data_IF_953672474810
#
_entry.id   IF_953672474810
#
_cell.length_a   1.000
_cell.length_b   1.000
_cell.length_c   1.000
_cell.angle_alpha   90.00
_cell.angle_beta   90.00
_cell.angle_gamma   90.00
#
_symmetry.space_group_name_H-M   'P 1'
#
loop_
_entity.id
_entity.type
_entity.pdbx_description
1 polymer ?
#
# COMPACT_ATOMS: atom_id res chain seq x y z
N UNK A 1 -10.86 -65.24 1.25
CA UNK A 1 -9.24 -64.90 0.66
C UNK A 1 -9.59 -63.33 0.41
N UNK A 2 -9.47 -62.67 1.91
CA UNK A 2 -8.86 -60.86 1.95
C UNK A 2 -7.23 -61.45 1.65
N UNK A 3 -6.98 -60.36 1.22
CA UNK A 3 -6.72 -59.05 1.15
C UNK A 3 -6.14 -58.34 -0.35
N UNK A 4 -6.97 -56.77 -0.39
CA UNK A 4 -5.73 -55.75 -0.45
C UNK A 4 -6.34 -54.69 -0.34
N UNK A 5 -6.57 -53.88 1.31
CA UNK A 5 -6.67 -52.32 1.30
C UNK A 5 -5.44 -51.60 0.83
N UNK A 6 -6.03 -50.51 0.04
CA UNK A 6 -5.01 -49.44 -0.63
C UNK A 6 -5.82 -48.40 -0.17
N UNK A 7 -5.52 -47.56 0.43
CA UNK A 7 -5.95 -46.44 1.22
C UNK A 7 -4.71 -45.20 0.15
N UNK A 8 -5.55 -44.08 -0.23
CA UNK A 8 -4.48 -42.69 -0.31
C UNK A 8 -5.19 -41.90 -0.48
N UNK A 9 -5.43 -41.23 0.87
CA UNK A 9 -6.46 -40.04 0.39
C UNK A 9 -5.48 -38.89 -0.20
N UNK A 10 -6.19 -38.19 -0.73
CA UNK A 10 -5.51 -37.23 -1.73
C UNK A 10 -5.96 -36.09 -0.91
N UNK A 11 -5.03 -35.66 0.46
CA UNK A 11 -4.88 -34.55 1.16
C UNK A 11 -4.32 -33.92 0.46
N UNK A 12 -4.03 -33.41 -0.90
CA UNK A 12 -2.92 -32.65 -1.24
C UNK A 12 -3.40 -31.23 -0.98
N UNK A 13 -2.94 -30.86 0.23
CA UNK A 13 -1.61 -29.50 0.41
C UNK A 13 -2.11 -28.18 -0.49
N UNK A 14 -2.97 -27.17 -0.40
CA UNK A 14 -2.87 -25.62 -0.12
C UNK A 14 -3.43 -25.55 1.73
N UNK A 15 -2.51 -25.76 2.55
CA UNK A 15 -2.64 -24.92 3.40
C UNK A 15 -1.07 -24.00 3.57
N UNK A 16 -1.17 -22.90 2.69
CA UNK A 16 -0.39 -21.82 2.73
C UNK A 16 -1.33 -20.42 2.83
N UNK A 17 -2.20 -19.73 3.94
CA UNK A 17 -2.43 -18.85 3.53
C UNK A 17 -1.15 -18.43 4.73
N UNK A 18 -0.50 -17.76 4.39
CA UNK A 18 0.42 -16.75 5.36
C UNK A 18 0.13 -16.75 6.77
N UNK A 19 0.41 -17.26 7.85
CA UNK A 19 -0.11 -16.28 9.13
C UNK A 19 0.94 -15.43 8.84
N UNK A 20 0.15 -13.80 8.62
CA UNK A 20 0.72 -12.60 8.79
C UNK A 20 1.22 -12.62 9.45
N UNK A 21 2.48 -12.24 9.60
CA UNK A 21 3.06 -12.17 11.32
C UNK A 21 2.31 -10.63 11.77
N UNK A 22 1.44 -10.77 12.48
CA UNK A 22 0.84 -9.63 12.88
C UNK A 22 1.91 -8.33 13.79
N UNK A 23 2.68 -7.63 12.45
CA UNK A 23 3.32 -6.54 12.92
C UNK A 23 2.32 -5.62 13.40
N UNK A 24 2.41 -4.86 14.43
CA UNK A 24 1.84 -3.67 15.37
C UNK A 24 1.38 -3.26 14.26
N UNK A 25 0.41 -3.18 14.83
CA UNK A 25 -0.81 -2.23 13.31
C UNK A 25 -0.01 -0.75 12.96
N UNK A 26 0.63 -0.29 12.22
CA UNK A 26 1.14 1.42 12.37
C UNK A 26 0.35 2.21 11.05
N UNK A 27 0.46 3.17 11.23
CA UNK A 27 0.61 4.68 10.50
C UNK A 27 1.18 4.62 9.43
N UNK A 28 1.04 4.91 8.00
CA UNK A 28 1.86 5.09 7.24
C UNK A 28 1.51 6.11 6.27
N UNK A 29 2.28 6.99 6.13
CA UNK A 29 2.47 8.42 5.99
C UNK A 29 3.59 8.25 4.27
N UNK A 30 2.22 8.95 2.76
CA UNK A 30 2.63 8.78 1.76
C UNK A 30 3.04 10.11 1.60
N UNK A 31 4.52 11.10 1.30
CA UNK A 31 4.83 12.34 1.46
C UNK A 31 5.09 12.25 -0.56
N UNK A 32 4.62 13.00 -0.44
CA UNK A 32 5.19 13.00 -2.32
C UNK A 32 4.61 14.76 -3.32
N UNK A 33 5.58 14.90 -4.29
CA UNK A 33 5.14 16.21 -5.04
C UNK A 33 5.50 15.33 -6.50
N UNK A 34 4.19 16.51 -6.85
CA UNK A 34 3.97 16.12 -8.79
C UNK A 34 4.65 16.54 -9.43
N UNK A 35 4.92 16.77 -10.39
CA UNK A 35 6.06 17.64 -10.77
C UNK A 35 5.42 18.43 -12.42
N UNK A 36 4.49 18.71 -11.61
CA UNK A 36 3.69 19.59 -13.42
C UNK A 36 3.64 20.92 -12.93
N UNK A 37 3.46 21.69 -13.86
CA UNK A 37 3.19 23.30 -13.57
C UNK A 37 2.06 23.60 -13.85
N UNK A 38 1.77 24.99 -13.42
CA UNK A 38 0.36 25.83 -13.36
C UNK A 38 -0.83 24.98 -13.12
N UNK A 39 -1.05 23.71 -14.11
CA UNK A 39 -2.06 22.82 -14.50
C UNK A 39 -2.15 21.96 -14.26
N UNK A 40 -2.42 21.30 -13.28
CA UNK A 40 -2.44 19.88 -12.60
C UNK A 40 -3.46 19.29 -13.12
N UNK A 41 -3.68 18.69 -13.83
CA UNK A 41 -5.15 17.93 -14.29
C UNK A 41 -5.82 16.89 -13.10
N UNK A 42 -6.99 17.07 -13.39
CA UNK A 42 -8.25 16.75 -12.21
C UNK A 42 -7.49 14.91 -12.11
N UNK A 43 -7.50 14.22 -13.58
CA UNK A 43 -7.30 12.76 -14.06
C UNK A 43 -5.83 12.54 -13.21
N UNK A 44 -5.09 13.70 -13.21
CA UNK A 44 -3.84 13.17 -12.57
C UNK A 44 -3.83 13.20 -11.10
N UNK A 45 -4.34 14.08 -10.36
CA UNK A 45 -4.89 13.55 -9.15
C UNK A 45 -5.40 12.61 -8.98
N UNK A 46 -6.19 11.98 -9.92
CA UNK A 46 -6.98 10.52 -9.39
C UNK A 46 -6.10 9.46 -9.20
N UNK A 47 -5.10 9.90 -10.24
CA UNK A 47 -4.55 8.62 -10.84
C UNK A 47 -3.38 8.15 -9.33
N UNK A 48 -2.72 9.45 -9.05
CA UNK A 48 -2.04 9.86 -7.76
C UNK A 48 -2.63 8.89 -7.06
N UNK A 49 -3.36 9.21 -6.39
CA UNK A 49 -4.64 8.71 -5.32
C UNK A 49 -5.34 7.50 -5.38
N UNK A 50 -5.42 6.62 -6.66
CA UNK A 50 -5.82 5.74 -6.64
C UNK A 50 -4.37 4.66 -6.64
N UNK A 51 -3.31 5.10 -7.01
CA UNK A 51 -1.99 4.14 -7.03
C UNK A 51 -1.93 4.27 -5.30
N UNK A 52 -1.85 5.39 -4.45
CA UNK A 52 -1.52 5.45 -3.40
C UNK A 52 -2.84 4.49 -2.35
N UNK A 53 -4.24 4.91 -2.70
CA UNK A 53 -4.96 3.71 -2.16
C UNK A 53 -4.79 2.09 -2.37
N UNK A 54 -4.03 1.99 -3.65
CA UNK A 54 -4.26 0.65 -3.92
C UNK A 54 -2.68 -0.11 -2.94
N UNK A 55 -1.59 0.90 -2.85
CA UNK A 55 -0.31 0.64 -1.96
C UNK A 55 -0.85 0.68 -0.50
N UNK A 56 -2.04 1.53 -0.18
CA UNK A 56 -2.28 1.25 1.01
C UNK A 56 -2.80 0.28 1.37
N UNK A 57 -3.80 -0.66 0.69
CA UNK A 57 -4.41 -1.64 0.79
C UNK A 57 -3.60 -2.85 0.59
N UNK A 58 -1.92 -2.76 -0.08
CA UNK A 58 -1.67 -4.04 -0.26
C UNK A 58 -0.93 -3.92 1.34
N UNK A 59 -0.80 -2.74 1.47
CA UNK A 59 0.11 -2.86 3.16
C UNK A 59 -0.69 -3.01 4.41
N UNK A 60 -1.78 -3.55 3.92
CA UNK A 60 -3.03 -3.74 4.49
C UNK A 60 -3.68 -3.19 5.83
N UNK A 61 -3.69 -1.31 4.79
CA UNK A 61 -4.05 -0.85 5.78
C UNK A 61 -5.21 -0.20 5.24
N UNK A 62 -6.76 0.37 6.09
CA UNK A 62 -7.50 0.25 6.39
C UNK A 62 -7.64 1.92 6.27
N UNK A 63 -8.14 2.61 4.49
CA UNK A 63 -7.67 3.74 4.50
C UNK A 63 -8.70 4.94 4.82
N UNK A 64 -7.75 5.67 5.65
CA UNK A 64 -8.29 6.65 6.37
C UNK A 64 -8.02 7.79 5.31
N UNK A 65 -8.95 8.25 4.34
CA UNK A 65 -8.42 9.43 3.40
C UNK A 65 -8.92 10.22 3.55
N UNK A 66 -7.28 10.73 4.10
CA UNK A 66 -7.18 12.48 4.53
C UNK A 66 -5.58 12.54 3.35
N UNK A 67 -5.70 12.84 1.87
CA UNK A 67 -4.95 13.29 1.13
C UNK A 67 -5.30 14.44 0.91
N UNK A 68 -4.12 15.12 2.34
CA UNK A 68 -4.08 17.09 2.16
C UNK A 68 -2.94 17.19 1.37
N UNK A 69 -3.20 18.47 0.68
CA UNK A 69 -1.99 18.60 -0.36
C UNK A 69 -2.44 20.32 -1.03
N UNK A 70 -1.13 20.64 -1.40
CA UNK A 70 -1.40 22.36 -1.94
C UNK A 70 -0.42 22.33 -3.31
N UNK A 71 -0.73 23.13 -4.14
CA UNK A 71 -0.08 23.90 -4.80
C UNK A 71 1.13 24.71 -4.26
N UNK A 72 2.67 24.58 -4.34
CA UNK A 72 3.35 25.65 -4.22
C UNK A 72 4.08 25.82 -5.82
N UNK A 73 4.85 27.04 -5.74
CA UNK A 73 5.50 27.32 -6.93
C UNK A 73 5.82 26.66 -7.52
N UNK A 74 6.33 24.90 -7.17
CA UNK A 74 7.23 24.10 -7.48
C UNK A 74 6.30 23.16 -8.03
N UNK A 75 5.04 22.67 -7.65
CA UNK A 75 3.85 21.85 -8.21
C UNK A 75 2.86 21.59 -7.27
N UNK A 76 2.67 20.39 -7.37
CA UNK A 76 1.38 19.93 -6.03
C UNK A 76 2.10 18.93 -5.04
N UNK A 77 2.31 19.32 -3.95
CA UNK A 77 2.56 18.85 -3.10
C UNK A 77 1.55 17.64 -2.36
N UNK A 78 1.64 16.94 -1.62
CA UNK A 78 0.53 15.99 -0.98
C UNK A 78 1.25 15.27 -0.18
N UNK A 79 0.33 14.73 1.33
CA UNK A 79 0.42 13.96 2.39
C UNK A 79 -0.94 13.13 2.37
N UNK A 80 -0.66 11.70 2.31
CA UNK A 80 -1.64 11.00 2.53
C UNK A 80 -1.17 9.98 3.75
N UNK A 81 -2.26 9.84 4.60
CA UNK A 81 -1.96 8.22 5.87
C UNK A 81 -2.78 7.36 5.61
N UNK A 82 -1.93 6.44 5.52
CA UNK A 82 -2.54 4.66 5.62
C UNK A 82 -2.97 4.66 6.98
N UNK A 83 -4.04 4.36 8.18
CA UNK A 83 -3.95 3.58 8.95
C UNK A 83 -4.21 2.42 8.96
N UNK A 84 -3.51 1.66 10.07
CA UNK A 84 -3.91 0.06 10.35
C UNK A 84 -2.51 -1.01 9.34
N UNK A 85 -1.64 -0.38 8.75
CA UNK A 85 -0.60 -0.80 7.92
C UNK A 85 -0.54 -2.06 8.68
N UNK A 86 -0.83 -3.51 8.13
CA UNK A 86 0.13 -4.75 9.05
C UNK A 86 0.90 -5.37 8.70
N UNK A 87 0.87 -5.56 7.31
CA UNK A 87 2.02 -5.45 6.71
C UNK A 87 3.81 -4.81 7.06
N UNK A 88 4.85 -5.57 7.77
CA UNK A 88 5.97 -4.37 7.44
C UNK A 88 6.58 -4.35 6.43
N UNK A 89 6.67 -3.62 5.46
CA UNK A 89 7.39 -3.29 4.71
C UNK A 89 8.75 -2.58 5.04
N UNK A 90 9.95 -2.74 4.85
CA UNK A 90 11.46 -2.12 5.02
C UNK A 90 11.06 -0.60 4.51
N UNK A 91 10.39 0.48 5.83
CA UNK A 91 10.04 1.63 5.92
C UNK A 91 11.73 2.37 5.96
N UNK A 92 11.94 3.50 5.56
CA UNK A 92 11.21 4.03 4.52
C UNK A 92 11.33 3.13 3.33
N UNK A 93 10.35 3.53 1.95
CA UNK A 93 10.58 3.35 1.04
C UNK A 93 9.89 4.01 -0.19
N UNK A 94 10.09 4.91 -1.43
CA UNK A 94 9.76 5.04 -2.25
C UNK A 94 8.71 4.54 -3.27
N UNK A 95 8.11 5.26 -3.87
CA UNK A 95 7.01 5.10 -4.99
C UNK A 95 6.99 5.74 -6.23
N UNK A 96 7.62 5.03 -7.46
CA UNK A 96 7.49 5.71 -8.53
C UNK A 96 6.93 5.49 -9.39
N UNK A 97 5.76 5.28 -9.57
CA UNK A 97 4.69 4.47 -11.12
C UNK A 97 5.08 5.35 -12.51
N UNK A 98 5.64 6.29 -12.24
CA UNK A 98 5.38 7.66 -13.42
C UNK A 98 6.68 8.45 -13.51
N UNK A 99 7.31 8.96 -14.34
CA UNK A 99 8.44 9.75 -14.20
C UNK A 99 8.18 11.45 -13.58
N UNK A 100 6.64 11.69 -13.53
CA UNK A 100 6.46 13.07 -13.60
C UNK A 100 6.02 13.02 -11.54
N UNK A 101 5.74 12.06 -10.77
CA UNK A 101 5.72 11.85 -9.79
C UNK A 101 6.68 10.96 -8.84
N UNK A 102 6.66 11.21 -7.32
CA UNK A 102 6.70 10.23 -6.33
C UNK A 102 6.15 10.79 -4.71
N UNK A 103 6.58 9.49 -4.17
CA UNK A 103 5.37 9.84 -3.32
C UNK A 103 7.04 8.97 -2.32
N UNK A 104 7.43 9.52 -1.44
CA UNK A 104 8.00 8.78 -0.23
C UNK A 104 7.11 8.27 0.96
N UNK A 105 7.42 6.77 1.62
CA UNK A 105 6.32 5.83 2.22
C UNK A 105 7.09 5.97 3.63
N UNK A 106 6.74 6.37 4.89
CA UNK A 106 7.27 6.59 6.19
C UNK A 106 6.71 6.08 6.89
N UNK A 107 7.15 5.70 8.37
CA UNK A 107 6.02 5.56 9.26
C UNK A 107 5.77 6.51 10.04
N UNK A 108 4.01 6.51 10.12
CA UNK A 108 3.61 7.87 10.88
C UNK A 108 3.00 7.75 11.87
N UNK A 109 3.33 6.50 12.99
CA UNK A 109 3.02 5.89 14.25
C UNK A 109 2.66 4.95 14.37
N UNK A 110 1.89 4.57 15.48
CA UNK A 110 0.87 3.51 15.93
C UNK A 110 -0.75 4.21 15.29
N UNK A 111 -1.19 3.24 15.22
CA UNK A 111 -2.96 3.02 14.66
C UNK A 111 -3.84 3.60 15.88
#
# INVERSE_FOLDING_TARGET
>A
MQPYVYLALLAANIASVTAVTLGKSRAVAFEGNVIFGKDTLDDQRVHVEDVIETNCLDLGAKGDKVLTGGFDGQGYHFKFVCRCATSNPKLPFTIHKDNWWSAQVTDAGAC
#
